data_IF_769997218798
#
_entry.id   IF_769997218798
#
_cell.length_a   1.000
_cell.length_b   1.000
_cell.length_c   1.000
_cell.angle_alpha   90.00
_cell.angle_beta   90.00
_cell.angle_gamma   90.00
#
_symmetry.space_group_name_H-M   'P 1'
#
loop_
_entity.id
_entity.type
_entity.pdbx_description
1 polymer ?
#
# COMPACT_ATOMS: atom_id res chain seq x y z
N UNK A 1 4.84 13.50 4.64
CA UNK A 1 4.43 13.26 6.13
C UNK A 1 2.66 12.82 6.30
N UNK A 2 2.68 11.18 5.41
CA UNK A 2 2.21 10.89 6.02
C UNK A 2 2.21 9.60 6.98
N UNK A 3 0.84 9.71 8.25
CA UNK A 3 0.69 8.82 9.29
C UNK A 3 1.04 7.70 8.93
N UNK A 4 0.05 6.84 8.25
CA UNK A 4 -0.03 5.55 7.45
C UNK A 4 0.43 5.09 5.79
N UNK A 5 1.35 4.53 5.51
CA UNK A 5 1.34 3.77 4.67
C UNK A 5 1.44 2.50 4.09
N UNK A 6 0.00 2.35 2.91
CA UNK A 6 -0.38 1.48 2.73
C UNK A 6 0.43 0.34 1.41
N UNK A 7 0.99 -0.84 1.45
CA UNK A 7 1.44 -1.46 0.40
C UNK A 7 0.19 -2.33 0.28
N UNK A 8 -0.31 -2.48 -1.01
CA UNK A 8 -1.00 -3.42 -1.71
C UNK A 8 -0.98 -3.96 -2.76
N UNK A 9 -0.88 -4.98 -3.46
CA UNK A 9 -0.73 -5.51 -4.76
C UNK A 9 -2.01 -4.84 -5.68
N UNK A 10 -1.90 -4.50 -6.75
CA UNK A 10 -2.44 -3.90 -7.10
C UNK A 10 -3.88 -4.49 -7.91
N UNK A 11 -4.25 -5.80 -7.66
CA UNK A 11 -4.98 -6.77 -7.94
C UNK A 11 -6.14 -6.39 -6.66
N UNK A 12 -5.74 -6.23 -5.79
CA UNK A 12 -6.08 -5.76 -4.68
C UNK A 12 -6.78 -4.62 -4.28
N UNK A 13 -6.65 -3.40 -5.12
CA UNK A 13 -7.33 -2.08 -5.26
C UNK A 13 -8.40 -1.69 -4.32
N UNK A 14 -9.65 -2.36 -4.99
CA UNK A 14 -10.65 -2.40 -4.73
C UNK A 14 -10.88 -2.79 -3.50
N UNK A 15 -10.36 -3.88 -2.36
CA UNK A 15 -10.18 -4.20 -1.09
C UNK A 15 -9.78 -3.70 -0.49
N UNK A 16 -8.43 -2.78 -0.68
CA UNK A 16 -8.29 -1.32 0.50
C UNK A 16 -8.68 -0.43 0.24
N UNK A 17 -9.78 0.04 -1.04
CA UNK A 17 -10.61 1.76 -0.70
C UNK A 17 -11.03 1.75 0.56
N UNK A 18 -12.27 0.47 0.90
CA UNK A 18 -13.20 0.64 2.00
C UNK A 18 -12.07 1.06 3.36
N UNK A 19 -10.51 0.06 3.66
CA UNK A 19 -10.08 0.34 4.52
C UNK A 19 -9.16 1.93 4.94
N UNK A 20 -8.66 2.34 3.41
CA UNK A 20 -8.21 3.47 3.43
C UNK A 20 -9.28 5.16 4.08
N UNK A 21 -10.67 4.67 3.25
CA UNK A 21 -11.73 5.88 3.38
C UNK A 21 -11.89 5.38 5.07
N UNK A 22 -11.90 4.37 5.66
CA UNK A 22 -11.99 4.25 7.35
C UNK A 22 -11.07 5.23 7.71
N UNK A 23 -9.75 4.90 7.98
CA UNK A 23 -8.57 5.67 7.99
C UNK A 23 -8.72 7.13 8.16
N UNK A 24 -8.98 7.86 6.62
CA UNK A 24 -8.54 9.11 6.31
C UNK A 24 -10.16 9.55 6.75
N UNK A 25 -11.13 8.95 7.50
CA UNK A 25 -12.32 9.30 8.32
C UNK A 25 -11.90 9.43 9.53
N UNK A 26 -11.18 8.60 10.45
CA UNK A 26 -10.62 9.27 11.74
C UNK A 26 -9.67 9.71 11.52
N UNK A 27 -9.30 10.35 10.51
CA UNK A 27 -8.72 11.73 10.39
C UNK A 27 -6.82 11.66 10.27
N UNK A 28 -6.73 10.03 9.84
CA UNK A 28 -5.20 9.83 9.29
C UNK A 28 -4.94 10.32 7.89
N UNK A 29 -3.35 10.28 8.23
CA UNK A 29 -2.91 10.89 6.76
C UNK A 29 -2.78 9.30 5.98
N UNK A 30 -3.20 9.03 4.86
CA UNK A 30 -2.83 7.72 4.70
C UNK A 30 -2.61 7.57 3.15
N UNK A 31 -1.47 7.39 2.81
CA UNK A 31 -0.39 6.65 1.69
C UNK A 31 -0.52 5.83 1.17
N UNK A 32 -1.57 5.76 0.18
CA UNK A 32 -1.97 4.64 -0.96
C UNK A 32 -2.01 5.69 -2.46
N UNK A 33 -2.21 4.04 -3.23
CA UNK A 33 -2.08 4.57 -5.00
C UNK A 33 -1.16 5.89 -5.22
N UNK A 34 -0.31 4.98 -5.33
CA UNK A 34 1.31 6.07 -6.23
C UNK A 34 0.53 5.99 -7.81
N UNK A 35 0.16 6.99 -8.36
CA UNK A 35 0.25 7.65 -10.30
C UNK A 35 2.03 7.85 -9.87
N UNK A 36 2.97 6.86 -10.02
CA UNK A 36 3.89 6.84 -10.74
C UNK A 36 4.21 8.06 -11.60
N UNK A 37 4.61 9.11 -11.53
CA UNK A 37 5.04 9.59 -12.60
C UNK A 37 6.45 9.00 -13.34
N UNK A 38 5.83 8.49 -14.76
CA UNK A 38 7.00 8.01 -14.97
C UNK A 38 8.29 8.88 -14.90
N UNK A 39 9.93 8.60 -14.66
CA UNK A 39 10.96 8.88 -14.35
C UNK A 39 11.58 9.17 -12.54
N UNK A 40 10.76 8.69 -12.11
CA UNK A 40 11.20 8.37 -10.67
C UNK A 40 11.43 6.56 -10.26
N UNK A 41 12.70 6.39 -9.97
CA UNK A 41 12.68 4.82 -9.19
C UNK A 41 11.56 4.49 -8.23
N UNK A 42 10.98 3.64 -8.28
CA UNK A 42 10.02 2.83 -7.31
C UNK A 42 10.67 3.25 -6.28
N UNK A 43 11.72 2.37 -5.88
CA UNK A 43 12.82 1.96 -4.64
C UNK A 43 12.91 3.22 -3.75
N UNK A 44 13.50 4.33 -4.57
CA UNK A 44 13.80 5.69 -3.76
C UNK A 44 12.74 6.24 -3.07
N UNK A 45 11.80 6.09 -3.90
CA UNK A 45 10.06 6.85 -3.46
C UNK A 45 9.60 6.03 -2.56
N UNK A 46 9.75 4.52 -2.13
CA UNK A 46 9.42 3.75 -1.25
C UNK A 46 10.29 3.72 0.17
N UNK A 47 11.75 3.78 -0.27
CA UNK A 47 12.62 4.05 1.01
C UNK A 47 12.30 5.26 1.46
N UNK A 48 12.11 6.52 0.93
CA UNK A 48 11.88 7.47 1.70
C UNK A 48 10.41 7.91 2.58
N UNK A 49 9.52 7.31 1.71
CA UNK A 49 8.21 6.53 2.51
C UNK A 49 8.29 5.67 3.61
N UNK A 50 8.92 4.72 3.39
CA UNK A 50 9.23 4.21 4.61
C UNK A 50 10.06 4.62 5.63
N UNK A 51 10.90 5.74 5.70
CA UNK A 51 11.73 6.17 6.89
C UNK A 51 10.94 7.37 7.30
N UNK A 52 9.89 7.63 6.59
CA UNK A 52 8.81 8.85 6.60
C UNK A 52 7.98 8.46 7.59
N UNK A 53 7.16 7.06 7.09
CA UNK A 53 5.73 6.67 8.22
C UNK A 53 6.23 6.23 9.06
N UNK A 54 5.07 7.18 10.28
CA UNK A 54 4.78 6.33 11.39
C UNK A 54 4.49 4.89 11.52
N UNK A 55 3.77 4.24 10.80
CA UNK A 55 2.89 3.30 10.76
C UNK A 55 3.12 2.41 9.23
N UNK A 56 3.41 1.21 9.17
CA UNK A 56 3.41 0.41 7.50
C UNK A 56 2.69 -0.42 7.72
N UNK A 57 1.37 -0.52 6.71
CA UNK A 57 0.31 -1.20 6.77
C UNK A 57 0.96 -1.98 4.95
N UNK A 58 1.03 -4.11 5.48
CA UNK A 58 1.22 -4.45 4.03
C UNK A 58 -0.11 -5.27 3.63
N UNK A 59 -0.47 -5.22 3.21
CA UNK A 59 -1.86 -6.50 2.25
C UNK A 59 -0.81 -7.19 1.71
N UNK A 60 -0.51 -8.45 2.16
CA UNK A 60 -0.29 -9.54 1.31
C UNK A 60 -1.45 -10.19 1.34
N UNK A 61 -2.31 -10.08 0.34
CA UNK A 61 -3.81 -11.10 0.04
C UNK A 61 -3.00 -12.22 -0.34
N UNK A 62 -3.16 -13.38 0.35
CA UNK A 62 -2.32 -14.81 -0.12
C UNK A 62 -2.83 -14.74 -1.67
N UNK A 63 -1.88 -15.01 -2.68
CA UNK A 63 -1.98 -15.66 -3.73
C UNK A 63 -2.36 -17.08 -3.10
N UNK A 64 -3.24 -17.57 -3.72
CA UNK A 64 -3.87 -19.04 -3.91
C UNK A 64 -2.57 -19.92 -4.99
N UNK A 65 -1.78 -20.25 -3.84
CA UNK A 65 -1.29 -21.34 -4.55
C UNK A 65 -1.47 -22.61 -5.01
N UNK A 66 -0.79 -22.05 -6.50
CA UNK A 66 -1.27 -23.39 -7.65
C UNK A 66 -1.46 -24.03 -6.59
N UNK A 67 -2.68 -25.19 -7.03
CA UNK A 67 -2.79 -26.31 -6.55
C UNK A 67 -1.78 -27.38 -6.42
N UNK A 68 -0.94 -27.67 -5.21
CA UNK A 68 0.40 -28.67 -5.31
C UNK A 68 -0.15 -29.67 -6.11
N UNK A 69 -0.05 -29.90 -7.38
CA UNK A 69 -1.13 -30.85 -8.13
C UNK A 69 0.49 -31.94 -8.29
N UNK A 70 0.62 -32.97 -7.94
CA UNK A 70 1.28 -34.25 -7.86
C UNK A 70 2.63 -33.35 -7.47
#
# INVERSE_FOLDING_TARGET
>A
MSDIFISYASADRSRIRPLVNALQQQGWSVWWDRTILAGKTFDQVIEAALADARCVVVLCLGIPLPPTGF
#
